data_IF_075513405996
#
_entry.id   IF_075513405996
#
_cell.length_a   1.000
_cell.length_b   1.000
_cell.length_c   1.000
_cell.angle_alpha   90.00
_cell.angle_beta   90.00
_cell.angle_gamma   90.00
#
_symmetry.space_group_name_H-M   'P 1'
#
loop_
_entity.id
_entity.type
_entity.pdbx_description
1 polymer ?
#
# COMPACT_ATOMS: atom_id res chain seq x y z
N UNK A 1 3.91 -19.26 35.80
CA UNK A 1 4.19 -19.22 34.37
C UNK A 1 6.01 -18.11 35.12
N UNK A 2 7.09 -18.37 34.24
CA UNK A 2 8.10 -17.78 34.67
C UNK A 2 8.21 -16.17 33.78
N UNK A 3 8.87 -15.52 33.95
CA UNK A 3 8.43 -14.08 33.38
C UNK A 3 9.13 -14.25 32.08
N UNK A 4 10.08 -15.70 31.86
CA UNK A 4 10.31 -15.72 30.41
C UNK A 4 9.55 -15.95 29.33
N UNK A 5 8.39 -16.73 29.90
CA UNK A 5 7.06 -17.36 29.14
C UNK A 5 6.03 -16.67 29.19
N UNK A 6 6.08 -15.50 30.22
CA UNK A 6 5.12 -14.72 29.49
C UNK A 6 5.95 -13.11 28.29
N UNK A 7 7.10 -13.24 28.25
CA UNK A 7 7.40 -12.12 27.73
C UNK A 7 7.23 -12.61 26.37
N UNK A 8 7.72 -13.86 26.17
CA UNK A 8 7.90 -14.64 24.81
C UNK A 8 6.43 -14.25 24.16
N UNK A 9 5.65 -14.62 25.07
CA UNK A 9 3.52 -14.81 24.60
C UNK A 9 3.20 -13.65 24.16
N UNK A 10 4.16 -12.54 25.02
CA UNK A 10 3.76 -11.26 24.98
C UNK A 10 3.74 -10.60 22.96
N UNK A 11 5.24 -11.12 22.95
CA UNK A 11 6.27 -10.93 21.91
C UNK A 11 5.65 -11.50 20.50
N UNK A 12 4.93 -12.50 21.01
CA UNK A 12 4.37 -13.41 19.84
C UNK A 12 3.15 -12.64 19.08
N UNK A 13 2.05 -12.37 20.50
CA UNK A 13 1.29 -12.37 20.23
C UNK A 13 1.17 -10.23 19.47
N UNK A 14 1.89 -9.75 19.60
CA UNK A 14 2.28 -8.40 19.22
C UNK A 14 2.47 -8.70 17.70
N UNK A 15 3.83 -9.69 17.39
CA UNK A 15 4.43 -10.27 15.91
C UNK A 15 2.73 -10.49 15.24
N UNK A 16 2.66 -11.19 15.93
CA UNK A 16 1.28 -11.72 15.00
C UNK A 16 0.48 -10.66 14.13
N UNK A 17 0.06 -9.74 15.30
CA UNK A 17 -0.69 -8.67 14.61
C UNK A 17 -0.35 -7.77 13.77
N UNK A 18 1.47 -7.74 13.77
CA UNK A 18 2.22 -6.80 12.64
C UNK A 18 2.37 -7.80 11.61
N UNK A 19 2.17 -9.16 11.62
CA UNK A 19 2.46 -10.23 10.10
C UNK A 19 0.81 -10.10 9.84
N UNK A 20 -0.19 -9.90 10.48
CA UNK A 20 -1.36 -9.79 9.48
C UNK A 20 -1.58 -8.18 9.03
N UNK A 21 -1.02 -7.13 9.59
CA UNK A 21 -1.32 -5.88 8.74
C UNK A 21 -0.50 -5.97 7.49
N UNK A 22 0.96 -6.66 7.52
CA UNK A 22 1.69 -6.41 6.66
C UNK A 22 1.01 -7.25 5.46
N UNK A 23 0.57 -9.00 6.00
CA UNK A 23 -0.32 -9.35 4.92
C UNK A 23 -1.56 -8.02 4.12
N UNK A 24 -1.93 -8.15 4.51
CA UNK A 24 -3.43 -6.65 4.29
C UNK A 24 -2.39 -5.72 3.45
N UNK A 25 -1.85 -5.02 3.89
CA UNK A 25 -0.77 -4.01 3.10
C UNK A 25 -0.06 -4.62 1.77
N UNK A 26 0.15 -5.66 1.39
CA UNK A 26 0.90 -6.10 0.13
C UNK A 26 -0.08 -6.73 -0.16
N UNK A 27 -1.42 -7.28 0.04
CA UNK A 27 -2.49 -8.12 -0.43
C UNK A 27 -2.68 -7.50 -1.76
N UNK A 28 -3.38 -7.92 -3.28
CA UNK A 28 -4.10 -7.98 -4.07
C UNK A 28 -5.21 -7.10 -4.00
N UNK A 29 -6.15 -7.29 -2.33
CA UNK A 29 -7.33 -6.98 -2.11
C UNK A 29 -7.15 -5.19 -2.26
N UNK A 30 -6.31 -5.14 -0.77
CA UNK A 30 -6.01 -3.41 -0.95
C UNK A 30 -5.84 -2.74 -2.22
N UNK A 31 -4.69 -3.12 -3.24
CA UNK A 31 -4.67 -2.61 -4.65
C UNK A 31 -5.80 -2.22 -5.45
N UNK A 32 -6.28 -3.64 -5.34
CA UNK A 32 -8.02 -3.20 -6.58
C UNK A 32 -8.73 -2.38 -5.46
N UNK A 33 -8.81 -2.17 -4.44
CA UNK A 33 -9.69 -0.87 -3.49
C UNK A 33 -8.96 0.45 -3.80
N UNK A 34 -7.81 0.46 -3.44
CA UNK A 34 -6.90 1.38 -3.84
C UNK A 34 -6.84 2.00 -5.55
N UNK A 35 -6.62 0.68 -6.08
CA UNK A 35 -6.99 1.39 -7.52
C UNK A 35 -8.54 2.27 -7.71
N UNK A 36 -9.62 1.95 -7.57
CA UNK A 36 -10.87 1.57 -7.58
C UNK A 36 -11.13 2.82 -6.81
N UNK A 37 -10.79 3.08 -5.99
CA UNK A 37 -11.34 4.48 -4.97
C UNK A 37 -10.80 5.94 -5.82
N UNK A 38 -9.37 5.44 -5.99
CA UNK A 38 -8.96 6.42 -6.80
C UNK A 38 -9.13 6.83 -8.17
N UNK A 39 -9.48 6.00 -8.93
CA UNK A 39 -10.63 6.27 -9.77
C UNK A 39 -11.26 6.54 -10.11
N UNK A 40 -12.17 6.71 -8.81
CA UNK A 40 -13.50 6.70 -9.01
C UNK A 40 -13.67 8.67 -8.29
N UNK A 41 -12.65 8.63 -7.44
CA UNK A 41 -12.42 10.09 -7.24
C UNK A 41 -11.71 10.99 -7.74
N UNK A 42 -10.70 10.48 -9.16
CA UNK A 42 -10.39 11.86 -9.88
C UNK A 42 -11.31 11.27 -10.83
N UNK A 43 -11.73 10.68 -11.41
CA UNK A 43 -13.17 11.05 -12.47
C UNK A 43 -14.71 11.67 -12.01
N UNK A 44 -14.93 11.79 -10.55
CA UNK A 44 -15.72 12.59 -10.50
C UNK A 44 -15.34 13.97 -9.62
N UNK A 45 -14.10 14.46 -9.41
CA UNK A 45 -13.46 15.62 -9.63
C UNK A 45 -12.87 16.45 -11.04
N UNK A 46 -12.51 15.32 -11.69
CA UNK A 46 -12.66 15.90 -13.33
C UNK A 46 -14.24 16.12 -14.24
N UNK A 47 -14.85 15.65 -13.80
CA UNK A 47 -16.27 15.89 -13.71
C UNK A 47 -17.06 16.77 -13.19
N UNK A 48 -17.08 16.93 -12.48
CA UNK A 48 -16.88 18.36 -11.21
C UNK A 48 -16.21 19.71 -11.86
N UNK A 49 -15.34 19.26 -12.15
CA UNK A 49 -14.53 20.70 -13.06
C UNK A 49 -15.02 20.54 -14.86
N UNK A 50 -15.51 20.32 -15.20
CA UNK A 50 -16.23 19.81 -16.55
C UNK A 50 -15.13 19.91 -17.61
N UNK A 51 -14.56 18.99 -17.05
CA UNK A 51 -13.02 18.45 -18.19
C UNK A 51 -13.71 17.69 -18.90
N UNK A 52 -12.78 17.99 -20.45
CA UNK A 52 -13.61 16.61 -21.43
C UNK A 52 -13.15 15.27 -21.05
N UNK A 53 -14.17 14.35 -21.30
CA UNK A 53 -13.61 12.88 -20.97
C UNK A 53 -12.83 12.45 -19.94
N UNK A 54 -13.94 12.85 -18.46
CA UNK A 54 -13.11 12.63 -17.45
C UNK A 54 -12.55 11.20 -17.14
N UNK A 55 -13.37 9.99 -17.43
CA UNK A 55 -13.07 8.91 -17.20
C UNK A 55 -12.59 8.70 -18.15
N UNK A 56 -11.62 8.97 -19.20
CA UNK A 56 -10.70 8.75 -19.93
C UNK A 56 -9.64 9.05 -18.77
N UNK A 57 -9.18 10.82 -19.02
CA UNK A 57 -8.66 11.09 -18.16
C UNK A 57 -7.78 10.99 -16.92
N UNK A 58 -8.54 10.36 -16.15
CA UNK A 58 -8.56 9.62 -14.91
C UNK A 58 -7.76 8.18 -15.29
N UNK A 59 -7.80 7.99 -16.16
CA UNK A 59 -6.96 6.49 -15.97
C UNK A 59 -5.27 6.80 -15.82
N UNK A 60 -4.93 8.02 -16.86
CA UNK A 60 -3.14 8.13 -16.65
C UNK A 60 -3.08 8.22 -15.32
N UNK A 61 -3.62 8.99 -14.08
CA UNK A 61 -3.11 8.99 -12.81
C UNK A 61 -3.46 7.98 -11.71
N UNK A 62 -4.98 7.66 -11.95
CA UNK A 62 -5.22 6.20 -11.39
C UNK A 62 -3.83 5.09 -11.37
N UNK A 63 -3.96 4.92 -12.81
CA UNK A 63 -2.32 3.97 -13.24
C UNK A 63 -1.28 4.41 -12.28
N UNK A 64 -0.87 6.05 -13.00
CA UNK A 64 0.60 6.53 -11.94
C UNK A 64 0.91 6.03 -10.33
N UNK A 65 -0.28 6.19 -10.23
CA UNK A 65 -0.57 5.83 -8.15
C UNK A 65 -0.54 4.55 -8.12
N UNK A 66 -1.38 3.77 -8.86
CA UNK A 66 -1.23 2.33 -8.74
C UNK A 66 0.41 1.82 -8.88
N UNK A 67 1.20 2.10 -9.74
CA UNK A 67 2.39 1.77 -10.20
C UNK A 67 3.25 2.02 -9.22
N UNK A 68 3.43 3.35 -8.76
CA UNK A 68 3.79 3.80 -7.25
C UNK A 68 3.67 2.76 -6.17
N UNK A 69 2.35 2.36 -6.09
CA UNK A 69 2.12 1.05 -4.89
C UNK A 69 2.85 -0.11 -5.20
N UNK A 70 3.51 -0.74 -6.77
CA UNK A 70 4.16 -1.40 -6.80
C UNK A 70 5.50 -1.50 -7.03
N UNK A 71 6.22 -0.36 -7.39
CA UNK A 71 7.75 -0.07 -7.38
C UNK A 71 8.17 0.78 -6.16
N UNK A 72 7.39 1.23 -5.30
CA UNK A 72 8.15 1.43 -4.41
C UNK A 72 8.88 0.71 -3.36
N UNK A 73 7.98 -0.63 -3.16
CA UNK A 73 8.70 -1.97 -2.16
C UNK A 73 9.97 -2.31 -3.09
N UNK A 74 9.87 -2.32 -4.58
CA UNK A 74 11.21 -2.73 -5.12
C UNK A 74 12.50 -1.96 -4.68
N UNK A 75 12.24 -0.62 -5.29
CA UNK A 75 13.20 0.40 -5.00
C UNK A 75 13.92 0.66 -3.65
N UNK A 76 12.87 0.38 -2.22
CA UNK A 76 13.40 0.34 -1.30
C UNK A 76 14.34 -1.09 -0.51
N UNK A 77 13.93 -1.94 -1.77
CA UNK A 77 15.30 -3.21 -1.55
C UNK A 77 16.14 -2.59 -1.99
N UNK A 78 16.35 -2.43 -3.12
CA UNK A 78 17.08 -2.00 -4.00
C UNK A 78 18.75 -0.60 -3.11
N UNK A 79 17.71 0.17 -2.36
CA UNK A 79 18.38 0.88 -1.63
C UNK A 79 18.78 0.69 -0.45
N UNK A 80 17.83 -0.10 0.42
CA UNK A 80 18.81 -1.38 1.08
C UNK A 80 19.51 -2.01 0.65
N UNK A 81 19.84 -2.18 -0.06
CA UNK A 81 20.96 -3.51 -0.36
C UNK A 81 22.05 -2.53 -1.23
N UNK A 82 22.32 -1.01 -1.72
CA UNK A 82 23.37 -0.61 -1.95
C UNK A 82 23.59 0.69 -0.73
N UNK A 83 23.15 1.30 -0.45
CA UNK A 83 22.92 2.78 0.45
C UNK A 83 22.91 2.32 2.58
N UNK A 84 22.12 1.23 2.41
CA UNK A 84 21.71 0.98 3.84
C UNK A 84 23.22 0.19 4.24
N UNK A 85 23.92 0.76 5.18
CA UNK A 85 25.02 -0.32 5.52
C UNK A 85 24.67 -0.34 6.85
N UNK A 86 23.97 -1.49 7.45
CA UNK A 86 24.19 -1.32 9.19
C UNK A 86 25.26 -1.57 9.88
#
# INVERSE_FOLDING_TARGET
>A
MNNLEERVTKIEERNYKVEIDKVWETSWSRRILLAAFTYLAISFYLQAIEIQRPWLNAIVPSIGFLLSTLTLPFFKNLWIKYFYKK
#
